data_IF_074322946696
#
_entry.id   IF_074322946696
#
_cell.length_a   1.000
_cell.length_b   1.000
_cell.length_c   1.000
_cell.angle_alpha   90.00
_cell.angle_beta   90.00
_cell.angle_gamma   90.00
#
_symmetry.space_group_name_H-M   'P 1'
#
loop_
_entity.id
_entity.type
_entity.pdbx_description
1 polymer ?
#
# COMPACT_ATOMS: atom_id res chain seq x y z
N UNK A 1 3.87 -40.56 90.55
CA UNK A 1 4.81 -41.60 90.75
C UNK A 1 5.74 -41.76 89.89
N UNK A 2 6.67 -41.43 89.81
CA UNK A 2 7.66 -41.52 88.51
C UNK A 2 8.62 -43.26 88.77
N UNK A 3 8.19 -43.58 87.31
CA UNK A 3 8.75 -45.31 87.40
C UNK A 3 10.15 -45.52 87.41
N UNK A 4 10.62 -46.55 88.51
CA UNK A 4 11.90 -46.51 88.42
C UNK A 4 12.47 -46.72 86.77
N UNK A 5 13.34 -45.63 87.01
CA UNK A 5 14.02 -46.37 85.41
C UNK A 5 15.11 -47.79 85.81
N UNK A 6 15.46 -48.57 84.54
CA UNK A 6 16.38 -49.70 84.44
C UNK A 6 17.44 -49.88 84.13
N UNK A 7 18.17 -50.58 85.50
CA UNK A 7 20.11 -50.28 85.43
C UNK A 7 20.07 -50.43 83.92
N UNK A 8 20.72 -49.74 83.42
CA UNK A 8 21.78 -49.43 82.62
C UNK A 8 23.17 -50.50 82.58
N UNK A 9 22.92 -51.29 81.68
CA UNK A 9 23.90 -52.44 81.74
C UNK A 9 24.96 -52.23 81.34
N UNK A 10 26.28 -52.86 82.23
CA UNK A 10 27.27 -52.16 82.30
C UNK A 10 28.03 -52.81 81.09
N UNK A 11 29.31 -52.06 80.31
CA UNK A 11 29.27 -52.50 78.93
C UNK A 11 30.19 -53.89 79.19
N UNK A 12 30.15 -54.77 78.45
CA UNK A 12 30.47 -56.41 78.28
C UNK A 12 32.13 -55.51 77.79
N UNK A 13 33.40 -55.87 78.62
CA UNK A 13 34.75 -55.32 78.21
C UNK A 13 34.81 -57.08 77.24
N UNK A 14 34.83 -55.89 76.21
CA UNK A 14 35.41 -57.38 74.82
C UNK A 14 37.11 -57.35 75.27
N UNK A 15 37.06 -58.59 75.26
CA UNK A 15 38.53 -59.29 75.37
C UNK A 15 39.44 -58.88 74.25
N UNK A 16 40.77 -58.03 74.24
CA UNK A 16 41.59 -57.84 72.95
C UNK A 16 41.89 -59.02 72.84
N UNK A 17 42.24 -58.90 70.88
CA UNK A 17 42.47 -60.02 70.62
C UNK A 17 44.32 -60.10 70.64
N UNK A 18 44.97 -61.15 71.04
CA UNK A 18 46.12 -61.80 71.17
C UNK A 18 46.62 -62.16 69.74
N UNK A 19 48.16 -61.16 69.40
CA UNK A 19 48.66 -61.48 68.66
C UNK A 19 49.94 -62.46 68.89
N UNK A 20 51.23 -62.80 67.91
CA UNK A 20 52.10 -63.71 68.65
C UNK A 20 52.88 -63.33 69.16
N UNK A 21 52.89 -61.46 69.80
CA UNK A 21 53.89 -60.67 70.89
C UNK A 21 52.87 -60.07 72.06
N UNK A 22 51.65 -60.94 72.30
CA UNK A 22 50.64 -60.02 73.46
C UNK A 22 49.51 -59.51 72.45
N UNK A 23 49.12 -58.62 73.09
CA UNK A 23 47.81 -58.27 72.76
C UNK A 23 47.95 -57.24 71.31
N UNK A 24 47.32 -56.86 70.38
CA UNK A 24 47.39 -55.99 69.62
C UNK A 24 46.97 -54.23 69.96
N UNK A 25 48.31 -53.92 69.88
CA UNK A 25 48.45 -52.72 69.86
C UNK A 25 47.60 -51.05 69.76
N UNK A 26 47.38 -51.57 68.39
CA UNK A 26 46.17 -50.77 67.58
C UNK A 26 44.64 -51.05 68.33
N UNK A 27 44.17 -51.83 68.32
CA UNK A 27 42.82 -52.36 69.26
C UNK A 27 43.13 -51.83 70.65
N UNK A 28 44.25 -51.69 71.22
CA UNK A 28 44.76 -51.49 72.84
C UNK A 28 44.24 -49.54 72.66
N UNK A 29 45.26 -49.22 71.83
CA UNK A 29 45.22 -47.77 71.71
C UNK A 29 43.75 -47.17 71.43
N UNK A 30 43.10 -47.64 70.33
CA UNK A 30 41.57 -47.68 70.19
C UNK A 30 40.94 -47.28 71.16
N UNK A 31 41.06 -48.51 72.58
CA UNK A 31 40.09 -48.86 73.74
C UNK A 31 40.28 -47.51 74.34
N UNK A 32 42.30 -47.01 74.58
CA UNK A 32 41.67 -46.23 75.14
C UNK A 32 41.97 -45.24 75.09
N UNK A 33 41.64 -44.56 73.47
CA UNK A 33 40.90 -43.41 73.25
C UNK A 33 39.87 -43.42 73.90
N UNK A 34 38.81 -44.13 73.33
CA UNK A 34 37.61 -44.55 73.24
C UNK A 34 37.48 -43.93 74.85
N UNK A 35 37.84 -44.54 75.86
CA UNK A 35 37.88 -45.18 77.44
C UNK A 35 38.11 -43.32 77.72
N UNK A 36 39.02 -42.75 77.33
CA UNK A 36 40.00 -41.65 77.75
C UNK A 36 38.60 -40.35 77.15
N UNK A 37 38.33 -40.73 75.90
CA UNK A 37 36.81 -39.50 75.18
C UNK A 37 35.68 -40.45 76.58
N UNK A 38 34.83 -41.68 76.65
CA UNK A 38 34.02 -41.40 77.33
C UNK A 38 34.32 -40.50 79.29
N UNK A 39 35.71 -41.37 79.49
CA UNK A 39 35.89 -40.80 80.80
C UNK A 39 35.69 -39.25 80.83
N UNK A 40 36.22 -38.47 79.86
CA UNK A 40 35.99 -37.23 79.43
C UNK A 40 34.56 -36.43 79.01
N UNK A 41 33.77 -37.38 79.16
CA UNK A 41 32.03 -36.98 78.51
C UNK A 41 31.13 -37.26 79.92
N UNK A 42 31.47 -38.53 80.47
CA UNK A 42 31.63 -38.64 82.10
C UNK A 42 31.70 -37.18 83.03
N UNK A 43 33.19 -37.17 82.70
CA UNK A 43 33.59 -36.23 83.79
C UNK A 43 32.75 -34.56 83.75
N UNK A 44 32.19 -34.54 82.40
CA UNK A 44 31.75 -33.23 81.71
C UNK A 44 30.47 -33.59 81.96
N UNK A 45 29.38 -34.48 82.04
CA UNK A 45 28.36 -34.42 82.91
C UNK A 45 27.91 -34.82 84.03
N UNK A 46 29.08 -35.04 84.64
CA UNK A 46 29.04 -34.98 86.18
C UNK A 46 29.13 -33.59 86.65
N UNK A 47 30.19 -32.72 85.80
CA UNK A 47 30.60 -31.53 86.48
C UNK A 47 28.87 -30.35 86.47
N UNK A 48 28.45 -31.11 84.65
CA UNK A 48 27.05 -30.48 84.49
C UNK A 48 25.88 -30.82 84.93
N UNK A 49 25.75 -32.00 85.70
CA UNK A 49 25.11 -32.61 86.65
C UNK A 49 25.28 -31.98 87.84
N UNK A 50 26.25 -31.62 88.81
CA UNK A 50 26.86 -31.03 90.18
C UNK A 50 26.94 -29.63 89.49
N UNK A 51 26.63 -28.85 88.90
CA UNK A 51 26.38 -27.18 88.34
C UNK A 51 24.69 -27.17 88.44
N UNK A 52 23.86 -28.10 88.63
CA UNK A 52 22.66 -27.90 87.94
C UNK A 52 21.71 -28.58 89.40
N UNK A 53 22.58 -29.64 90.20
CA UNK A 53 22.02 -29.92 91.61
C UNK A 53 22.41 -28.81 92.85
N UNK A 54 23.40 -27.76 92.33
CA UNK A 54 23.72 -26.55 92.89
C UNK A 54 22.52 -25.50 92.94
N UNK A 55 22.41 -25.57 91.53
CA UNK A 55 21.12 -24.31 91.37
C UNK A 55 20.05 -24.54 91.46
N UNK A 56 19.66 -26.00 91.34
CA UNK A 56 18.19 -26.40 92.02
C UNK A 56 18.06 -26.44 93.65
N UNK A 57 19.33 -26.50 94.49
CA UNK A 57 19.47 -26.29 95.94
C UNK A 57 19.20 -24.91 96.36
N UNK A 58 19.52 -24.11 95.45
CA UNK A 58 19.36 -22.86 95.69
C UNK A 58 18.03 -22.33 95.95
N UNK A 59 17.99 -22.67 94.32
CA UNK A 59 15.86 -23.18 94.43
C UNK A 59 15.63 -23.23 95.07
N UNK A 60 15.70 -24.38 95.64
CA UNK A 60 14.87 -24.99 96.42
C UNK A 60 14.85 -23.76 97.83
N UNK A 61 16.19 -23.67 98.63
CA UNK A 61 16.20 -22.96 99.25
C UNK A 61 15.63 -21.86 99.26
N UNK A 62 15.57 -20.72 98.02
CA UNK A 62 14.86 -19.34 97.70
C UNK A 62 13.50 -20.23 98.41
N UNK A 63 12.89 -21.22 97.29
CA UNK A 63 11.66 -21.56 97.42
C UNK A 63 11.31 -21.81 99.28
N UNK A 64 12.13 -22.36 99.75
CA UNK A 64 11.57 -22.64 101.10
C UNK A 64 11.38 -21.55 102.32
N UNK A 65 12.40 -20.16 101.98
CA UNK A 65 12.32 -19.44 102.46
C UNK A 65 10.71 -18.16 102.24
N UNK A 66 10.60 -18.03 100.61
CA UNK A 66 9.32 -17.43 100.31
C UNK A 66 8.36 -18.76 101.10
N UNK A 67 8.65 -19.77 101.21
CA UNK A 67 7.17 -20.58 101.95
C UNK A 67 6.74 -20.38 103.44
N UNK A 68 8.19 -20.34 103.85
CA UNK A 68 8.12 -19.77 105.61
C UNK A 68 7.59 -18.40 105.59
N UNK A 69 7.90 -17.62 104.69
CA UNK A 69 7.21 -16.05 104.48
C UNK A 69 6.10 -16.09 104.34
N UNK A 70 5.67 -16.47 103.53
CA UNK A 70 4.12 -16.84 103.20
C UNK A 70 2.82 -17.21 103.72
N UNK A 71 3.70 -18.34 104.71
CA UNK A 71 3.23 -18.99 106.11
C UNK A 71 2.99 -17.86 107.19
N UNK A 72 4.16 -17.27 107.11
CA UNK A 72 3.86 -16.27 108.76
C UNK A 72 2.84 -15.15 108.01
N UNK A 73 2.84 -14.56 107.03
CA UNK A 73 2.20 -13.62 106.17
C UNK A 73 0.69 -14.55 106.64
N UNK A 74 0.41 -15.44 106.19
CA UNK A 74 -0.51 -16.33 106.53
C UNK A 74 -1.31 -16.39 107.81
N UNK A 75 -0.69 -16.78 108.60
CA UNK A 75 -0.75 -17.02 110.01
C UNK A 75 -1.33 -15.27 110.74
N UNK A 76 -0.70 -14.45 110.33
CA UNK A 76 -1.10 -13.13 110.96
C UNK A 76 -2.33 -12.70 110.15
N UNK A 77 -2.25 -12.69 109.34
CA UNK A 77 -4.10 -12.61 108.49
C UNK A 77 -4.89 -13.29 109.27
N UNK A 78 -5.08 -14.80 109.26
CA UNK A 78 -5.56 -15.72 109.90
C UNK A 78 -6.17 -15.73 111.36
N UNK A 79 -4.64 -15.26 111.97
CA UNK A 79 -5.27 -14.70 113.57
C UNK A 79 -5.55 -13.89 114.03
N UNK A 80 -5.97 -12.81 113.58
CA UNK A 80 -6.98 -11.57 113.29
C UNK A 80 -7.01 -10.79 112.05
N UNK A 81 -8.25 -11.13 111.72
CA UNK A 81 -8.66 -10.82 110.45
C UNK A 81 -9.06 -8.87 110.29
N UNK A 82 -9.49 -8.65 111.21
CA UNK A 82 -9.73 -7.26 111.32
C UNK A 82 -8.63 -6.43 112.19
N UNK A 83 -7.38 -6.55 112.29
CA UNK A 83 -6.01 -6.18 112.92
C UNK A 83 -5.01 -5.53 111.54
N UNK A 84 -4.24 -4.47 111.98
CA UNK A 84 -3.87 -3.68 111.14
C UNK A 84 -3.01 -4.24 110.00
N UNK A 85 -2.31 -5.32 110.81
CA UNK A 85 -1.22 -6.04 109.98
C UNK A 85 -2.03 -7.27 108.78
N UNK A 86 -3.48 -7.40 109.42
CA UNK A 86 -3.98 -8.12 107.95
C UNK A 86 -4.44 -7.76 106.94
N UNK A 87 -4.64 -6.06 107.51
CA UNK A 87 -5.33 -5.12 106.42
C UNK A 87 -4.38 -4.81 105.54
N UNK A 88 -3.00 -4.55 106.23
CA UNK A 88 -2.00 -4.12 105.26
C UNK A 88 -1.47 -5.28 103.86
N UNK A 89 -1.64 -6.34 104.51
CA UNK A 89 -1.31 -7.76 103.83
C UNK A 89 -2.39 -7.73 102.63
N UNK A 90 -4.22 -7.56 103.00
CA UNK A 90 -4.45 -7.63 101.83
C UNK A 90 -4.79 -6.55 100.89
N UNK A 91 -4.34 -5.20 101.30
CA UNK A 91 -3.98 -4.04 100.21
C UNK A 91 -2.37 -4.75 99.41
N UNK A 92 -1.57 -4.82 100.50
CA UNK A 92 -0.28 -5.93 99.41
C UNK A 92 -0.83 -6.50 98.26
N UNK A 93 -1.41 -7.63 98.60
CA UNK A 93 -2.35 -8.54 97.58
C UNK A 93 -3.07 -7.96 96.55
N UNK A 94 -3.82 -7.20 96.96
CA UNK A 94 -4.61 -6.87 96.16
C UNK A 94 -4.40 -5.54 95.27
N UNK A 95 -2.93 -4.65 95.61
CA UNK A 95 -1.98 -4.09 94.56
C UNK A 95 -1.32 -4.81 93.55
N UNK A 96 -1.18 -5.87 94.23
CA UNK A 96 -0.68 -7.06 93.06
C UNK A 96 -1.01 -7.75 92.46
N UNK A 97 -2.52 -8.00 92.44
CA UNK A 97 -3.24 -8.55 91.47
C UNK A 97 -3.84 -7.39 91.04
N UNK A 98 -3.62 -6.42 91.21
CA UNK A 98 -4.19 -5.13 90.12
C UNK A 98 -2.97 -4.75 89.11
N UNK A 99 -1.60 -5.44 89.73
CA UNK A 99 -0.26 -5.60 88.89
C UNK A 99 -0.32 -6.47 88.00
N UNK A 100 -0.91 -7.45 88.29
CA UNK A 100 -1.09 -8.34 87.31
C UNK A 100 -2.26 -8.12 86.59
N UNK A 101 -2.97 -7.15 86.78
CA UNK A 101 -4.34 -7.64 85.80
C UNK A 101 -3.74 -6.41 84.90
N UNK A 102 -3.28 -5.12 85.29
CA UNK A 102 -2.51 -4.51 84.30
C UNK A 102 -1.15 -4.61 83.43
N UNK A 103 -0.78 -5.56 83.59
CA UNK A 103 0.20 -6.65 82.79
C UNK A 103 -0.39 -7.23 81.59
N UNK A 104 -1.70 -7.75 82.51
CA UNK A 104 -2.34 -8.70 81.52
C UNK A 104 -3.34 -7.72 80.26
N UNK A 105 -4.10 -6.88 80.70
CA UNK A 105 -4.66 -5.68 80.02
C UNK A 105 -3.53 -5.57 78.86
N UNK A 106 -2.33 -5.07 79.45
CA UNK A 106 -1.29 -4.36 78.70
C UNK A 106 -0.94 -5.70 77.30
N UNK A 107 -0.70 -6.63 77.69
CA UNK A 107 -0.09 -8.25 76.94
C UNK A 107 -1.26 -7.95 75.88
N UNK A 108 -2.64 -8.14 76.63
CA UNK A 108 -3.89 -8.22 75.49
C UNK A 108 -4.14 -7.21 74.15
N UNK A 109 -3.68 -5.47 74.91
CA UNK A 109 -3.56 -4.68 74.31
C UNK A 109 -2.73 -4.27 72.77
N UNK A 110 -1.69 -4.96 73.55
CA UNK A 110 -0.90 -5.29 72.74
C UNK A 110 -0.48 -6.27 71.62
N UNK A 111 -1.01 -7.32 71.94
CA UNK A 111 -1.86 -8.64 71.07
C UNK A 111 -2.55 -8.05 69.69
N UNK A 112 -3.48 -7.20 70.30
CA UNK A 112 -4.45 -6.87 69.52
C UNK A 112 -4.19 -5.86 68.57
N UNK A 113 -3.01 -5.39 68.97
CA UNK A 113 -2.34 -4.23 68.04
C UNK A 113 -1.78 -4.69 67.18
N UNK A 114 -0.89 -5.92 67.69
CA UNK A 114 -0.20 -6.33 66.56
C UNK A 114 -1.64 -7.16 65.59
N UNK A 115 -2.55 -7.65 66.14
CA UNK A 115 -3.07 -8.39 65.19
C UNK A 115 -3.83 -7.64 64.26
N UNK A 116 -4.24 -5.86 64.73
CA UNK A 116 -4.79 -5.29 63.54
C UNK A 116 -3.42 -4.96 63.09
N UNK A 117 -2.39 -4.66 63.15
CA UNK A 117 -1.38 -4.65 61.95
C UNK A 117 -1.20 -5.70 60.82
N UNK A 118 -0.73 -6.82 61.61
CA UNK A 118 -1.00 -7.76 60.88
C UNK A 118 -2.16 -7.93 59.83
N UNK A 119 -3.12 -7.48 60.15
CA UNK A 119 -4.47 -7.83 58.92
C UNK A 119 -4.16 -6.52 58.49
N UNK A 120 -3.71 -5.55 58.70
CA UNK A 120 -4.01 -4.14 57.94
C UNK A 120 -2.55 -4.72 56.39
N UNK A 121 -1.30 -5.02 57.27
CA UNK A 121 -0.19 -5.57 56.48
C UNK A 121 -0.91 -6.39 55.40
N UNK A 122 -1.68 -7.33 55.29
CA UNK A 122 -1.88 -8.58 54.64
C UNK A 122 -3.26 -7.88 53.96
N UNK A 123 -4.45 -7.23 54.08
CA UNK A 123 -5.06 -6.04 53.13
C UNK A 123 -4.54 -5.16 52.39
N UNK A 124 -3.51 -4.65 52.54
CA UNK A 124 -2.48 -3.74 51.85
C UNK A 124 -1.67 -4.74 50.77
N UNK A 125 -1.35 -5.53 51.45
CA UNK A 125 -0.72 -6.62 50.26
C UNK A 125 -1.59 -7.45 49.50
N UNK A 126 -2.44 -8.12 49.62
CA UNK A 126 -3.66 -8.46 49.00
C UNK A 126 -4.22 -7.22 47.66
N UNK A 127 -4.39 -5.91 48.75
CA UNK A 127 -5.35 -4.95 47.77
C UNK A 127 -4.39 -4.70 46.62
N UNK A 128 -2.57 -4.84 47.05
CA UNK A 128 -1.83 -4.52 45.69
C UNK A 128 -1.48 -5.59 44.73
N UNK A 129 -1.44 -6.49 45.17
CA UNK A 129 -1.19 -7.79 44.74
C UNK A 129 -2.89 -7.99 43.36
N UNK A 130 -4.07 -7.36 44.19
CA UNK A 130 -4.96 -7.64 42.74
C UNK A 130 -5.02 -6.48 41.85
N UNK A 131 -4.71 -5.11 42.20
CA UNK A 131 -4.76 -3.89 41.77
C UNK A 131 -3.29 -4.20 40.75
N UNK A 132 -2.20 -4.76 41.03
CA UNK A 132 -1.10 -5.16 39.86
C UNK A 132 -1.39 -6.34 38.56
N UNK A 133 -2.45 -7.14 39.37
CA UNK A 133 -2.87 -8.29 38.39
C UNK A 133 -3.77 -7.62 37.30
N UNK A 134 -5.11 -6.64 37.99
CA UNK A 134 -6.04 -6.22 37.56
C UNK A 134 -5.08 -4.94 36.37
N UNK A 135 -4.22 -4.57 36.75
CA UNK A 135 -3.48 -3.32 36.24
C UNK A 135 -2.79 -4.50 34.72
N UNK A 136 -2.29 -5.93 34.92
CA UNK A 136 -1.58 -6.69 33.72
C UNK A 136 -2.67 -7.31 32.94
N UNK A 137 -3.55 -7.44 33.45
CA UNK A 137 -5.07 -8.16 32.70
C UNK A 137 -5.57 -7.06 31.72
N UNK A 138 -5.72 -6.03 32.27
CA UNK A 138 -5.90 -4.69 31.40
C UNK A 138 -4.86 -4.29 30.11
N UNK A 139 -3.63 -4.54 30.03
CA UNK A 139 -2.57 -4.51 29.68
C UNK A 139 -2.65 -5.39 28.37
N UNK A 140 -2.50 -6.50 28.95
CA UNK A 140 -2.73 -7.93 27.94
C UNK A 140 -3.78 -7.69 26.90
N UNK A 141 -5.03 -7.36 27.53
CA UNK A 141 -6.39 -6.98 26.61
C UNK A 141 -6.24 -5.66 25.53
N UNK A 142 -5.77 -4.61 26.26
CA UNK A 142 -5.30 -3.70 25.27
C UNK A 142 -4.30 -4.39 24.31
N UNK A 143 -3.02 -4.85 24.67
CA UNK A 143 -2.28 -5.37 23.55
C UNK A 143 -2.99 -6.12 22.45
N UNK A 144 -3.80 -7.22 23.08
CA UNK A 144 -4.58 -8.05 22.49
C UNK A 144 -6.02 -7.38 21.39
N UNK A 145 -6.35 -6.28 21.70
CA UNK A 145 -7.31 -5.06 21.05
C UNK A 145 -6.53 -4.50 20.03
N UNK A 146 -5.40 -4.31 20.32
CA UNK A 146 -4.50 -3.33 19.79
C UNK A 146 -3.98 -4.14 18.44
N UNK A 147 -3.43 -5.10 18.91
CA UNK A 147 -2.90 -6.54 17.44
C UNK A 147 -3.99 -6.98 16.77
N UNK A 148 -5.71 -6.66 17.29
CA UNK A 148 -6.69 -7.23 16.31
C UNK A 148 -6.68 -6.12 15.78
N UNK A 149 -6.90 -4.92 16.08
CA UNK A 149 -6.95 -3.79 15.19
C UNK A 149 -6.04 -3.95 14.24
N UNK A 150 -5.00 -4.07 14.69
CA UNK A 150 -3.90 -3.81 13.16
C UNK A 150 -4.20 -4.52 12.24
N UNK A 151 -4.37 -5.85 12.54
CA UNK A 151 -4.85 -6.85 11.66
C UNK A 151 -6.11 -6.65 10.82
N UNK A 152 -6.67 -5.85 11.31
CA UNK A 152 -8.26 -5.77 10.50
C UNK A 152 -7.81 -4.72 9.55
N UNK A 153 -7.31 -3.14 10.23
CA UNK A 153 -6.53 -2.21 9.55
C UNK A 153 -5.91 -3.05 7.93
N UNK A 154 -4.71 -3.78 8.45
CA UNK A 154 -4.13 -4.13 7.47
C UNK A 154 -5.02 -4.73 6.48
N UNK A 155 -5.85 -6.23 6.88
CA UNK A 155 -6.56 -6.61 5.83
C UNK A 155 -7.77 -6.02 4.57
N UNK A 156 -8.34 -4.85 5.63
CA UNK A 156 -9.07 -3.92 5.22
C UNK A 156 -7.96 -2.91 3.69
N UNK A 157 -6.28 -2.38 4.75
CA UNK A 157 -5.80 -1.95 3.35
C UNK A 157 -5.79 -2.46 2.42
N UNK A 158 -5.25 -4.18 2.35
CA UNK A 158 -5.22 -4.72 1.94
C UNK A 158 -6.30 -5.40 0.47
N UNK A 159 -7.73 -5.40 0.79
CA UNK A 159 -8.88 -5.28 0.13
C UNK A 159 -9.43 -3.94 -0.67
N UNK A 160 -8.72 -3.28 -0.26
CA UNK A 160 -8.87 -1.76 -0.74
C UNK A 160 -7.73 -1.45 -1.87
N UNK A 161 -6.72 -2.12 -1.32
CA UNK A 161 -5.42 -2.24 -2.50
C UNK A 161 -6.01 -2.60 -3.97
N UNK A 162 -6.31 -4.21 -3.70
CA UNK A 162 -7.12 -4.97 -4.85
C UNK A 162 -8.01 -4.57 -5.80
N UNK A 163 -9.16 -3.80 -4.33
CA UNK A 163 -9.69 -3.48 -5.02
C UNK A 163 -9.43 -1.89 -6.31
N UNK A 164 -8.06 -1.08 -5.93
CA UNK A 164 -8.14 0.04 -6.78
C UNK A 164 -7.08 -0.70 -7.95
N UNK A 165 -6.22 -1.95 -7.75
CA UNK A 165 -5.59 -2.65 -8.93
C UNK A 165 -6.90 -3.05 -10.07
N UNK A 166 -7.70 -3.55 -9.65
CA UNK A 166 -9.17 -4.41 -10.23
C UNK A 166 -9.32 -2.90 -11.31
N UNK A 167 -9.85 -1.86 -10.40
CA UNK A 167 -10.59 -1.21 -10.84
C UNK A 167 -9.50 -0.24 -12.08
N UNK A 168 -8.43 -0.10 -12.19
CA UNK A 168 -7.63 0.44 -12.80
C UNK A 168 -7.37 -0.37 -13.71
N UNK A 169 -7.48 -1.89 -13.91
CA UNK A 169 -7.24 -2.54 -14.69
C UNK A 169 -8.53 -2.67 -15.45
N UNK A 170 -9.75 -2.29 -15.31
CA UNK A 170 -10.87 -2.46 -15.42
C UNK A 170 -11.12 -0.93 -16.44
N UNK A 171 -10.73 0.12 -15.55
CA UNK A 171 -10.81 0.99 -16.48
C UNK A 171 -9.50 1.49 -17.48
N UNK A 172 -8.57 1.24 -17.74
CA UNK A 172 -7.34 0.42 -18.72
C UNK A 172 -8.08 -0.19 -19.69
N UNK A 173 -8.91 -1.04 -19.76
CA UNK A 173 -9.87 -1.98 -20.45
C UNK A 173 -10.50 -1.42 -21.11
N UNK A 174 -11.57 -0.41 -20.62
CA UNK A 174 -12.67 -0.24 -21.20
C UNK A 174 -12.08 1.39 -22.02
N UNK A 175 -11.08 1.95 -22.10
CA UNK A 175 -10.17 2.74 -22.89
C UNK A 175 -9.74 1.90 -23.83
N UNK A 176 -9.12 0.91 -23.68
CA UNK A 176 -8.65 0.46 -24.61
C UNK A 176 -9.74 -0.34 -26.07
N UNK A 177 -10.97 -0.59 -25.65
CA UNK A 177 -11.83 -0.81 -26.26
C UNK A 177 -12.84 0.14 -26.84
N UNK A 178 -13.07 1.67 -26.13
CA UNK A 178 -12.88 2.94 -26.82
C UNK A 178 -12.42 3.14 -28.04
N UNK A 179 -10.88 3.13 -27.63
CA UNK A 179 -9.87 3.40 -28.52
C UNK A 179 -10.37 2.36 -29.67
N UNK A 180 -10.43 1.09 -29.84
CA UNK A 180 -10.64 0.15 -30.56
C UNK A 180 -11.83 0.54 -31.56
N UNK A 181 -12.98 0.56 -30.47
CA UNK A 181 -14.30 1.21 -31.30
C UNK A 181 -13.91 2.54 -31.80
N UNK A 182 -13.41 3.70 -31.77
CA UNK A 182 -12.94 4.84 -32.13
C UNK A 182 -12.19 4.57 -33.70
N UNK A 183 -11.44 3.84 -33.70
CA UNK A 183 -10.05 3.35 -34.51
C UNK A 183 -11.32 2.93 -35.84
N UNK A 184 -12.16 1.68 -35.42
CA UNK A 184 -13.07 1.07 -36.24
C UNK A 184 -14.04 2.32 -37.53
N UNK A 185 -14.71 2.72 -35.99
CA UNK A 185 -15.85 3.83 -36.89
C UNK A 185 -14.81 5.09 -37.56
N UNK A 186 -13.23 5.18 -37.45
CA UNK A 186 -12.52 6.32 -38.04
C UNK A 186 -12.19 5.30 -39.73
N UNK A 187 -11.71 4.14 -39.53
CA UNK A 187 -11.97 3.17 -40.60
C UNK A 187 -12.93 3.39 -41.53
N UNK A 188 -14.05 2.92 -40.71
CA UNK A 188 -15.38 2.59 -41.72
C UNK A 188 -15.95 4.15 -42.54
N UNK A 189 -15.57 5.20 -41.75
CA UNK A 189 -15.81 6.68 -42.32
C UNK A 189 -14.74 6.65 -43.33
N UNK A 190 -13.42 6.30 -43.06
CA UNK A 190 -12.53 6.94 -44.59
C UNK A 190 -13.12 5.96 -45.45
N UNK A 191 -13.02 4.57 -45.19
CA UNK A 191 -13.52 3.52 -46.71
C UNK A 191 -14.91 4.18 -47.20
N UNK A 192 -15.81 4.62 -46.60
CA UNK A 192 -16.90 5.28 -47.19
C UNK A 192 -16.94 6.55 -48.07
N UNK A 193 -15.68 7.17 -46.81
CA UNK A 193 -15.43 8.61 -47.66
C UNK A 193 -14.75 8.48 -49.14
N UNK A 194 -13.45 7.15 -49.23
CA UNK A 194 -13.00 6.62 -50.04
C UNK A 194 -14.03 5.87 -51.53
N UNK A 195 -14.86 5.37 -50.87
CA UNK A 195 -15.97 5.43 -51.87
C UNK A 195 -16.68 5.91 -52.47
N UNK A 196 -16.99 6.83 -52.01
CA UNK A 196 -17.86 8.07 -52.51
C UNK A 196 -17.05 8.74 -53.41
N UNK A 197 -15.49 8.92 -53.37
CA UNK A 197 -14.35 10.04 -53.67
C UNK A 197 -14.53 9.20 -54.93
N UNK A 198 -14.41 7.59 -55.53
CA UNK A 198 -14.25 7.33 -56.19
C UNK A 198 -15.37 6.95 -57.48
N UNK A 199 -16.75 6.64 -56.67
CA UNK A 199 -17.95 6.99 -57.41
C UNK A 199 -17.50 8.33 -58.00
N UNK A 200 -17.62 9.88 -57.49
CA UNK A 200 -17.04 11.20 -57.82
C UNK A 200 -16.12 11.21 -58.97
N UNK A 201 -15.40 10.60 -58.77
CA UNK A 201 -14.04 10.42 -60.05
C UNK A 201 -14.61 9.88 -61.26
N UNK A 202 -14.87 8.52 -61.10
CA UNK A 202 -15.89 7.77 -61.92
C UNK A 202 -16.41 8.41 -62.44
N UNK A 203 -17.28 9.16 -62.52
CA UNK A 203 -18.58 9.91 -62.82
C UNK A 203 -17.89 11.06 -63.38
N UNK A 204 -17.11 11.84 -62.91
CA UNK A 204 -16.72 12.79 -63.56
C UNK A 204 -15.59 12.42 -64.75
N UNK A 205 -14.99 11.23 -64.70
CA UNK A 205 -14.37 10.79 -65.50
C UNK A 205 -14.83 10.44 -67.30
N UNK A 206 -16.36 9.84 -66.71
CA UNK A 206 -17.60 9.39 -67.66
C UNK A 206 -18.00 10.53 -68.03
N UNK A 207 -18.43 11.76 -67.59
CA UNK A 207 -18.90 12.96 -67.83
C UNK A 207 -17.76 13.63 -69.03
N UNK A 208 -15.84 13.87 -68.46
CA UNK A 208 -14.99 14.04 -69.61
C UNK A 208 -15.31 13.29 -70.95
N UNK A 209 -15.42 11.66 -70.82
CA UNK A 209 -14.77 11.37 -71.27
C UNK A 209 -16.35 11.30 -72.80
N UNK A 210 -17.65 11.65 -72.10
CA UNK A 210 -19.08 12.20 -73.02
C UNK A 210 -18.36 13.57 -73.52
N UNK A 211 -18.43 14.46 -73.06
CA UNK A 211 -17.99 16.05 -73.41
C UNK A 211 -16.77 15.68 -74.52
N UNK A 212 -15.86 15.19 -74.72
CA UNK A 212 -14.68 14.75 -75.45
C UNK A 212 -14.98 14.29 -76.08
N UNK A 213 -15.98 12.78 -76.28
CA UNK A 213 -16.59 12.65 -77.70
C UNK A 213 -17.43 13.51 -78.24
N UNK A 214 -18.06 14.37 -77.76
CA UNK A 214 -19.18 15.08 -78.37
C UNK A 214 -18.49 16.34 -78.54
N UNK A 215 -17.29 16.71 -78.19
CA UNK A 215 -15.85 17.42 -79.22
C UNK A 215 -15.51 17.24 -80.23
N UNK A 216 -15.13 15.57 -80.33
CA UNK A 216 -14.66 14.78 -81.30
C UNK A 216 -15.47 14.93 -82.79
N UNK A 217 -17.06 14.59 -82.03
CA UNK A 217 -17.69 14.41 -83.53
C UNK A 217 -18.15 16.09 -83.86
N UNK A 218 -18.42 16.88 -83.27
CA UNK A 218 -18.12 18.43 -83.96
C UNK A 218 -17.04 18.87 -84.32
N UNK A 219 -16.31 18.23 -83.81
CA UNK A 219 -14.91 18.65 -85.03
C UNK A 219 -15.15 18.06 -85.82
N UNK A 220 -15.12 16.61 -85.98
CA UNK A 220 -15.37 16.25 -87.63
C UNK A 220 -16.61 16.34 -87.87
N UNK A 221 -17.56 16.74 -87.54
CA UNK A 221 -18.93 17.61 -88.28
C UNK A 221 -18.09 19.04 -88.57
N UNK A 222 -16.98 19.93 -88.13
CA UNK A 222 -17.14 20.60 -88.41
C UNK A 222 -15.92 20.89 -89.57
N UNK A 223 -14.87 19.60 -89.50
CA UNK A 223 -13.94 19.16 -90.45
C UNK A 223 -14.76 18.81 -91.76
N UNK A 224 -15.81 17.96 -91.90
CA UNK A 224 -16.69 17.04 -93.06
C UNK A 224 -17.23 18.19 -93.82
N UNK A 225 -17.75 18.90 -92.86
CA UNK A 225 -18.79 20.58 -93.31
C UNK A 225 -17.56 21.75 -94.51
N UNK A 226 -16.36 21.28 -93.47
CA UNK A 226 -15.15 22.76 -94.36
C UNK A 226 -14.84 21.73 -95.50
N UNK A 227 -14.55 20.56 -95.69
CA UNK A 227 -13.92 19.41 -96.62
C UNK A 227 -14.94 19.68 -97.84
N UNK A 228 -16.33 19.89 -97.56
CA UNK A 228 -17.39 20.03 -98.57
C UNK A 228 -17.38 21.03 -99.11
N UNK A 229 -16.63 22.05 -98.30
CA UNK A 229 -16.99 23.99 -99.09
C UNK A 229 -16.34 23.96 -99.67
N UNK A 230 -14.75 23.22 -99.36
CA UNK A 230 -14.05 22.91 -100.00
C UNK A 230 -13.85 22.74 -101.39
N UNK A 231 -14.37 21.28 -101.76
CA UNK A 231 -15.15 20.41 -102.40
C UNK A 231 -15.65 21.05 -103.87
N UNK A 232 -16.93 22.13 -102.95
CA UNK A 232 -17.78 22.74 -103.85
C UNK A 232 -16.76 24.52 -104.14
N UNK A 233 -16.00 24.51 -103.53
CA UNK A 233 -14.94 25.64 -104.10
C UNK A 233 -14.68 25.34 -104.97
N UNK A 234 -13.55 23.75 -105.13
CA UNK A 234 -13.05 23.57 -105.93
C UNK A 234 -14.18 23.00 -107.52
N UNK A 235 -15.06 22.73 -106.89
CA UNK A 235 -16.04 22.78 -108.43
C UNK A 235 -16.22 23.89 -108.39
N UNK A 236 -16.72 25.13 -107.94
CA UNK A 236 -17.34 26.26 -108.62
C UNK A 236 -15.95 27.03 -109.13
N UNK A 237 -14.33 26.55 -108.72
CA UNK A 237 -13.22 27.10 -109.47
C UNK A 237 -13.24 26.13 -110.84
N UNK A 238 -13.57 24.71 -111.06
CA UNK A 238 -13.55 23.94 -112.10
C UNK A 238 -14.69 24.67 -113.08
N UNK A 239 -15.83 25.31 -112.87
CA UNK A 239 -16.38 25.84 -113.77
C UNK A 239 -16.11 26.60 -114.24
N UNK A 240 -15.81 27.50 -112.80
CA UNK A 240 -15.22 29.15 -113.48
C UNK A 240 -14.23 29.00 -114.60
N UNK A 241 -13.41 28.04 -114.34
CA UNK A 241 -12.06 27.94 -115.52
C UNK A 241 -12.58 27.19 -117.04
N UNK A 242 -13.98 26.41 -117.00
CA UNK A 242 -14.34 25.80 -117.85
C UNK A 242 -15.15 26.63 -118.81
N UNK A 243 -16.00 27.59 -117.84
CA UNK A 243 -16.33 28.63 -118.35
C UNK A 243 -15.86 29.88 -119.16
N UNK A 244 -13.96 29.71 -118.59
CA UNK A 244 -13.43 30.84 -119.05
C UNK A 244 -13.09 29.87 -120.12
N UNK A 245 -12.41 28.54 -120.65
CA UNK A 245 -12.03 28.08 -121.52
C UNK A 245 -13.34 28.43 -122.24
N UNK A 246 -14.39 27.86 -122.33
CA UNK A 246 -15.46 27.97 -123.59
C UNK A 246 -15.93 29.82 -123.78
N UNK A 247 -15.58 30.25 -122.92
CA UNK A 247 -15.33 32.16 -123.16
C UNK A 247 -14.51 32.34 -124.33
N UNK A 248 -12.84 31.52 -123.79
CA UNK A 248 -12.16 31.95 -124.58
C UNK A 248 -11.82 30.83 -125.74
N UNK A 249 -12.93 30.02 -125.95
CA UNK A 249 -12.94 29.54 -127.27
C UNK A 249 -14.39 30.10 -128.54
N UNK A 250 -15.03 30.86 -127.83
CA UNK A 250 -15.93 31.83 -128.11
C UNK A 250 -15.34 32.71 -128.79
N UNK A 251 -14.34 33.58 -128.18
CA UNK A 251 -13.89 34.47 -128.15
C UNK A 251 -12.56 34.18 -129.91
N UNK A 252 -12.19 33.14 -129.13
CA UNK A 252 -11.27 32.43 -130.66
C UNK A 252 -11.86 32.03 -132.14
N UNK A 253 -13.33 31.56 -131.83
CA UNK A 253 -14.44 31.46 -132.76
C UNK A 253 -14.81 32.81 -133.61
N UNK A 254 -14.98 33.70 -132.10
CA UNK A 254 -15.83 35.21 -132.96
C UNK A 254 -14.30 35.33 -133.90
N UNK A 255 -13.08 35.77 -133.19
CA UNK A 255 -11.92 36.06 -134.22
C UNK A 255 -11.43 35.08 -135.45
N UNK A 256 -11.31 34.31 -135.44
CA UNK A 256 -11.91 33.55 -136.61
C UNK A 256 -13.04 33.70 -137.20
N UNK A 257 -13.90 34.05 -137.09
CA UNK A 257 -15.44 34.92 -137.71
C UNK A 257 -15.39 35.50 -138.42
N UNK A 258 -14.42 37.15 -137.65
CA UNK A 258 -13.82 38.50 -137.85
C UNK A 258 -12.73 38.12 -138.99
N UNK A 259 -11.51 37.53 -138.29
CA UNK A 259 -10.62 37.16 -139.66
C UNK A 259 -11.23 37.04 -141.12
N UNK A 260 -12.32 35.65 -141.06
CA UNK A 260 -13.23 35.33 -142.30
C UNK A 260 -13.92 36.76 -142.87
N UNK A 261 -14.26 36.97 -141.86
CA UNK A 261 -15.35 38.46 -142.65
C UNK A 261 -14.53 39.42 -142.98
N UNK A 262 -13.22 39.86 -142.46
CA UNK A 262 -11.96 40.46 -142.58
C UNK A 262 -11.15 40.06 -144.26
N UNK A 263 -11.90 38.59 -144.61
CA UNK A 263 -11.00 38.24 -145.95
C UNK A 263 -12.01 38.50 -147.26
N UNK A 264 -13.02 38.91 -147.13
CA UNK A 264 -13.96 39.13 -148.58
C UNK A 264 -14.30 40.62 -148.75
N UNK A 265 -13.74 41.43 -148.06
CA UNK A 265 -13.57 42.94 -148.58
C UNK A 265 -12.59 43.67 -149.12
N UNK A 266 -11.91 43.58 -150.04
CA UNK A 266 -10.69 43.99 -150.43
C UNK A 266 -10.70 45.54 -151.00
N UNK A 267 -10.31 46.63 -150.55
CA UNK A 267 -8.24 47.01 -151.00
C UNK A 267 -7.78 47.70 -150.11
N UNK A 268 -6.50 47.88 -150.86
CA UNK A 268 -5.08 48.52 -150.25
C UNK A 268 -5.25 50.19 -150.16
N UNK A 269 -4.83 51.21 -149.41
CA UNK A 269 -3.34 50.75 -148.49
C UNK A 269 -3.59 52.22 -147.69
N UNK A 270 -2.47 52.44 -146.85
CA UNK A 270 -1.84 53.31 -146.21
C UNK A 270 -1.70 54.38 -145.12
N UNK A 271 -1.13 54.15 -144.04
CA UNK A 271 0.05 54.87 -143.58
C UNK A 271 -0.69 56.07 -142.26
N UNK A 272 0.10 56.10 -141.15
CA UNK A 272 0.37 57.25 -140.34
C UNK A 272 -0.98 57.24 -138.93
N UNK A 273 -0.03 57.64 -137.86
CA UNK A 273 0.73 58.24 -136.75
C UNK A 273 0.03 57.96 -135.28
N UNK A 274 1.09 58.42 -134.64
CA UNK A 274 0.83 59.00 -133.11
C UNK A 274 0.08 58.65 -131.94
N UNK A 275 0.45 59.21 -130.88
CA UNK A 275 0.04 60.04 -129.70
C UNK A 275 0.02 59.55 -128.92
N UNK A 276 1.20 60.02 -127.51
CA UNK A 276 1.02 59.77 -125.79
C UNK A 276 -0.30 60.46 -125.66
N UNK A 277 -0.71 59.80 -124.23
CA UNK A 277 -0.69 60.43 -122.89
C UNK A 277 -1.11 59.74 -122.22
N UNK A 278 -0.40 60.63 -120.91
CA UNK A 278 -0.65 60.72 -119.24
C UNK A 278 -2.20 61.36 -118.82
N UNK A 279 -2.45 61.86 -117.79
CA UNK A 279 -2.32 60.80 -116.24
C UNK A 279 -3.86 60.55 -115.38
N UNK A 280 -4.11 59.62 -114.95
CA UNK A 280 -4.82 59.82 -113.40
C UNK A 280 -5.76 60.56 -112.82
N UNK A 281 -6.69 60.83 -112.20
CA UNK A 281 -6.92 60.35 -110.68
C UNK A 281 -8.08 59.78 -109.74
N UNK A 282 -8.24 59.67 -108.66
CA UNK A 282 -9.54 59.31 -107.67
C UNK A 282 -10.15 60.45 -107.49
N UNK A 283 -11.53 59.93 -106.53
CA UNK A 283 -11.28 59.89 -105.35
C UNK A 283 -11.73 58.75 -104.35
N UNK A 284 -11.65 58.87 -103.18
CA UNK A 284 -12.34 58.56 -101.70
C UNK A 284 -13.06 59.89 -101.16
N UNK A 285 -13.45 60.22 -99.95
CA UNK A 285 -13.65 58.81 -98.64
C UNK A 285 -15.33 59.57 -97.96
N UNK A 286 -15.08 58.70 -96.70
CA UNK A 286 -15.17 59.26 -95.38
C UNK A 286 -16.39 58.63 -94.80
N UNK A 287 -16.59 58.55 -93.41
CA UNK A 287 -16.29 59.09 -91.88
C UNK A 287 -16.46 58.17 -90.56
N UNK A 288 -15.75 58.06 -89.76
CA UNK A 288 -16.27 56.82 -88.03
C UNK A 288 -16.28 58.40 -87.28
N UNK A 289 -16.89 58.09 -86.17
CA UNK A 289 -15.66 57.95 -85.17
C UNK A 289 -15.89 57.24 -83.73
N UNK A 290 -14.51 56.74 -82.89
CA UNK A 290 -14.66 56.76 -81.52
C UNK A 290 -14.65 57.79 -80.45
N UNK A 291 -14.51 57.55 -79.07
CA UNK A 291 -13.25 57.01 -78.28
C UNK A 291 -14.01 56.66 -76.62
N UNK A 292 -12.97 55.86 -76.02
CA UNK A 292 -12.42 55.87 -74.54
C UNK A 292 -12.12 55.04 -73.52
N UNK A 293 -10.53 54.58 -73.47
CA UNK A 293 -10.37 54.06 -72.44
C UNK A 293 -10.29 54.56 -71.20
N UNK A 294 -9.86 53.98 -69.81
CA UNK A 294 -9.23 53.00 -69.30
C UNK A 294 -10.04 52.32 -68.31
N UNK A 295 -9.06 51.54 -67.27
CA UNK A 295 -8.83 51.83 -65.62
C UNK A 295 -8.51 50.24 -65.29
N UNK A 296 -7.69 49.88 -64.69
CA UNK A 296 -6.91 48.88 -63.56
C UNK A 296 -8.39 48.17 -63.05
N UNK A 297 -7.97 47.05 -61.73
CA UNK A 297 -6.93 46.01 -61.92
C UNK A 297 -7.17 44.28 -61.44
#
# INVERSE_FOLDING_TARGET
MVAPEKPQSAPKTAQFAVGVRGYNQRQVDERLAELNKDLRETSRSRDEAVATSSDLSKALAYAQKELAETKAALARMSSSPSGAGAMAERVRMMMQLAEEEIADLRAAAEADAASTRDQADKYAHETRRTADKLAKDAEEERARLRSEAKGEIEKLNAAAGAKRVEQAAAAERARKEADAAAEAKAAEARAEADRVAAEELAARKKKFDEENARQKQETEAALTSARSQQADADRNRKLALDLRTKVAERIAATDVAVQEAMRLLAPEPAATENGERKPAPAPAPKAAPAPAAPAKA
#
